data_IF_005644732603
#
_entry.id   IF_005644732603
#
_cell.length_a   1.000
_cell.length_b   1.000
_cell.length_c   1.000
_cell.angle_alpha   90.00
_cell.angle_beta   90.00
_cell.angle_gamma   90.00
#
_symmetry.space_group_name_H-M   'P 1'
#
loop_
_entity.id
_entity.type
_entity.pdbx_description
1 polymer ?
#
# COMPACT_ATOMS: atom_id res chain seq x y z
N UNK A 1 -21.81 11.58 -10.50
CA UNK A 1 -21.94 9.50 -9.48
C UNK A 1 -20.17 9.25 -9.99
N UNK A 2 -19.59 8.87 -8.76
CA UNK A 2 -18.52 8.30 -8.69
C UNK A 2 -18.54 7.19 -9.58
N UNK A 3 -17.86 7.06 -10.56
CA UNK A 3 -17.57 6.00 -11.73
C UNK A 3 -16.71 4.78 -10.94
N UNK A 4 -17.57 3.48 -10.70
CA UNK A 4 -16.79 2.42 -9.97
C UNK A 4 -15.80 2.07 -10.79
N UNK A 5 -15.54 1.74 -12.15
CA UNK A 5 -14.19 1.47 -13.04
C UNK A 5 -13.08 2.02 -12.20
N UNK A 6 -13.43 3.85 -12.34
CA UNK A 6 -12.31 4.42 -11.95
C UNK A 6 -11.60 4.48 -10.92
N UNK A 7 -12.68 4.05 -9.82
CA UNK A 7 -12.19 3.85 -8.63
C UNK A 7 -11.65 2.10 -8.33
N UNK A 8 -12.18 1.19 -8.94
CA UNK A 8 -11.24 -0.61 -9.14
C UNK A 8 -10.11 -0.06 -10.03
N UNK A 9 -9.97 0.69 -10.71
CA UNK A 9 -8.69 1.27 -11.44
C UNK A 9 -7.91 1.92 -10.27
N UNK A 10 -7.97 3.59 -10.14
CA UNK A 10 -7.16 4.08 -9.01
C UNK A 10 -6.99 2.81 -7.62
N UNK A 11 -7.79 2.46 -7.16
CA UNK A 11 -7.92 1.42 -6.12
C UNK A 11 -6.47 0.22 -6.16
N UNK A 12 -6.54 -0.45 -8.14
CA UNK A 12 -5.32 -1.50 -8.23
C UNK A 12 -3.99 -0.81 -8.34
N UNK A 13 -4.54 0.49 -8.73
CA UNK A 13 -2.77 1.46 -8.94
C UNK A 13 -2.50 1.01 -7.95
N UNK A 14 -3.02 1.92 -6.44
CA UNK A 14 -2.59 2.37 -5.23
C UNK A 14 -2.30 1.04 -4.76
N UNK A 15 -2.21 0.11 -4.59
CA UNK A 15 -2.00 -1.14 -4.34
C UNK A 15 -0.87 -2.06 -5.07
N UNK A 16 -0.50 -1.95 -6.68
CA UNK A 16 -0.01 -1.66 -7.04
C UNK A 16 1.79 -0.91 -6.82
N UNK A 17 1.50 -0.12 -6.20
CA UNK A 17 2.63 1.40 -6.28
C UNK A 17 2.91 0.59 -4.74
N UNK A 18 1.86 0.69 -3.82
CA UNK A 18 2.20 0.00 -2.70
C UNK A 18 3.75 -1.33 -2.37
N UNK A 19 2.70 -2.34 -3.04
CA UNK A 19 3.58 -3.88 -3.45
C UNK A 19 4.48 -3.48 -4.00
N UNK A 20 4.89 -2.28 -5.21
CA UNK A 20 6.62 -2.50 -5.62
C UNK A 20 7.22 -1.79 -4.55
N UNK A 21 6.66 -0.83 -3.63
CA UNK A 21 7.65 0.13 -2.81
C UNK A 21 8.04 -0.94 -1.63
N UNK A 22 6.96 -2.16 -1.38
CA UNK A 22 7.23 -2.82 -0.29
C UNK A 22 8.76 -4.03 -1.15
N UNK A 23 8.21 -4.28 -1.93
CA UNK A 23 9.52 -5.27 -2.55
C UNK A 23 10.93 -5.00 -2.99
N UNK A 24 10.55 -3.24 -3.05
CA UNK A 24 11.97 -2.77 -3.43
C UNK A 24 12.58 -2.71 -2.28
N UNK A 25 12.13 -2.19 -0.94
CA UNK A 25 12.82 -2.45 0.52
C UNK A 25 13.21 -3.25 0.68
N UNK A 26 12.41 -4.66 0.38
CA UNK A 26 13.05 -6.04 0.57
C UNK A 26 13.80 -6.58 -0.02
N UNK A 27 14.09 -6.07 -1.54
CA UNK A 27 15.14 -6.65 -2.47
C UNK A 27 16.55 -6.10 -1.82
N UNK A 28 16.17 -4.64 -2.05
CA UNK A 28 17.48 -3.96 -2.10
C UNK A 28 18.38 -4.13 -0.98
N UNK A 29 17.59 -4.40 0.46
CA UNK A 29 18.48 -3.66 1.55
C UNK A 29 17.95 -4.73 2.46
N UNK A 30 17.67 -5.36 2.64
CA UNK A 30 17.01 -6.29 3.93
C UNK A 30 16.96 -5.57 4.75
N UNK A 31 16.10 -4.17 4.57
CA UNK A 31 15.75 -3.00 5.38
C UNK A 31 15.31 -3.80 6.30
N UNK A 32 15.66 -4.12 7.47
CA UNK A 32 15.16 -4.12 8.75
C UNK A 32 15.29 -3.32 9.65
N UNK A 33 13.52 -2.55 9.56
CA UNK A 33 13.84 -0.76 10.34
C UNK A 33 14.17 -1.15 12.02
N UNK A 34 15.61 -0.25 11.91
CA UNK A 34 16.00 -0.85 13.30
C UNK A 34 15.25 -0.14 14.73
N UNK A 35 14.07 -0.27 14.25
CA UNK A 35 12.90 -0.02 15.93
C UNK A 35 11.69 -0.84 14.90
N UNK A 36 10.48 -1.19 15.98
CA UNK A 36 8.94 -0.81 15.83
C UNK A 36 8.78 0.41 15.49
N UNK A 37 9.35 1.38 16.11
CA UNK A 37 8.85 2.44 15.83
C UNK A 37 9.32 2.97 14.24
N UNK A 38 10.68 2.60 14.04
CA UNK A 38 11.17 3.44 12.65
C UNK A 38 10.03 2.52 11.32
N UNK A 39 9.63 1.14 11.78
CA UNK A 39 8.56 0.28 11.19
C UNK A 39 7.24 1.04 10.64
N UNK A 40 6.84 1.65 11.83
CA UNK A 40 5.57 1.71 11.65
C UNK A 40 5.66 3.61 10.63
N UNK A 41 6.95 4.05 10.48
CA UNK A 41 6.87 5.59 10.41
C UNK A 41 7.22 5.28 8.46
N UNK A 42 7.86 3.98 8.25
CA UNK A 42 8.03 3.81 6.93
C UNK A 42 6.83 3.24 6.30
N UNK A 43 6.08 2.49 7.18
CA UNK A 43 5.25 1.78 6.60
C UNK A 43 3.58 2.77 6.56
N UNK A 44 3.60 3.69 7.13
CA UNK A 44 2.61 4.96 7.34
C UNK A 44 3.42 5.72 5.81
N UNK A 45 4.52 5.81 5.75
CA UNK A 45 5.04 6.58 4.70
C UNK A 45 4.59 5.83 3.46
N UNK A 46 4.78 4.77 3.28
CA UNK A 46 4.51 3.91 1.70
C UNK A 46 3.17 4.07 1.78
N UNK A 47 1.70 4.13 2.76
CA UNK A 47 0.95 4.12 2.40
C UNK A 47 0.33 5.19 2.01
N UNK A 48 0.69 6.34 2.44
CA UNK A 48 0.52 7.66 1.79
C UNK A 48 0.99 7.88 0.37
N UNK A 49 2.53 7.91 0.55
CA UNK A 49 3.19 7.94 -0.67
C UNK A 49 2.57 7.05 -1.79
N UNK A 50 1.61 5.98 -1.74
CA UNK A 50 1.00 5.35 -2.72
C UNK A 50 -0.42 5.80 -3.31
N UNK A 51 -1.09 5.77 -2.32
CA UNK A 51 -2.03 6.75 -2.76
C UNK A 51 -2.40 8.42 -3.06
N UNK A 52 -0.96 8.75 -2.94
CA UNK A 52 -1.01 10.37 -3.08
C UNK A 52 -0.14 9.96 -4.50
N UNK A 53 0.58 9.09 -4.65
CA UNK A 53 1.27 9.26 -6.36
C UNK A 53 0.17 8.36 -7.25
N UNK A 54 -0.81 7.74 -7.11
CA UNK A 54 -1.74 7.33 -7.61
C UNK A 54 -2.51 8.74 -8.06
N UNK A 55 -2.80 9.12 -7.49
CA UNK A 55 -4.38 10.95 -7.23
C UNK A 55 -3.20 11.65 -8.40
N UNK A 56 -1.85 11.97 -8.07
CA UNK A 56 -0.76 13.17 -8.92
C UNK A 56 -1.04 12.31 -10.50
N UNK A 57 -0.77 11.01 -10.25
CA UNK A 57 -0.17 10.36 -11.97
C UNK A 57 -1.58 10.58 -12.47
N UNK A 58 -2.57 9.65 -11.99
CA UNK A 58 -4.65 10.40 -12.52
C UNK A 58 -4.26 11.85 -13.13
N UNK A 59 -4.18 12.41 -11.77
CA UNK A 59 -4.64 14.07 -12.21
C UNK A 59 -3.38 14.59 -13.47
N UNK A 60 -2.40 14.19 -13.35
CA UNK A 60 -1.13 14.56 -14.29
C UNK A 60 -1.44 14.19 -16.05
N UNK A 61 -2.07 12.89 -15.99
CA UNK A 61 -2.64 12.62 -17.22
C UNK A 61 -3.83 12.89 -17.64
N UNK A 62 -4.52 13.55 -17.00
CA UNK A 62 -5.68 13.78 -17.26
C UNK A 62 -6.85 13.08 -17.46
N UNK A 63 -6.49 11.51 -16.73
CA UNK A 63 -7.58 10.69 -16.57
C UNK A 63 -8.91 10.44 -15.97
N UNK A 64 -8.64 11.18 -14.69
CA UNK A 64 -9.44 11.44 -13.17
C UNK A 64 -8.87 11.46 -12.13
N UNK A 65 -10.05 11.98 -11.09
CA UNK A 65 -9.79 13.34 -9.82
C UNK A 65 -10.59 11.79 -8.83
N UNK A 66 -9.10 10.55 -8.48
CA UNK A 66 -9.43 9.88 -7.26
C UNK A 66 -9.02 10.51 -6.21
N UNK A 67 -10.27 9.95 -5.17
CA UNK A 67 -10.42 10.40 -4.14
C UNK A 67 -9.07 9.68 -3.16
N UNK A 68 -8.84 10.65 -2.08
CA UNK A 68 -8.02 9.92 -1.15
C UNK A 68 -8.02 9.40 0.36
N UNK A 69 -9.91 9.56 0.62
CA UNK A 69 -10.92 8.96 0.99
C UNK A 69 -10.96 7.52 0.89
N UNK A 70 -10.89 7.51 -0.48
CA UNK A 70 -10.77 5.88 -0.93
C UNK A 70 -9.42 5.17 -0.90
N UNK A 71 -8.63 6.19 -1.81
CA UNK A 71 -7.24 5.63 -1.97
C UNK A 71 -6.51 4.77 -0.25
N UNK A 72 -6.55 5.69 0.61
CA UNK A 72 -6.33 5.83 1.68
C UNK A 72 -6.28 4.43 2.16
N UNK A 73 -7.86 4.08 2.71
CA UNK A 73 -8.34 2.78 3.27
C UNK A 73 -8.16 1.37 2.36
N UNK A 74 -7.98 1.84 1.05
CA UNK A 74 -7.36 0.77 0.02
C UNK A 74 -5.94 0.21 0.67
N UNK A 75 -4.95 1.13 0.40
CA UNK A 75 -3.69 1.10 0.54
C UNK A 75 -2.96 0.57 2.22
N UNK A 76 -3.71 1.00 3.40
CA UNK A 76 -3.97 0.47 4.40
C UNK A 76 -4.64 -0.80 4.80
N UNK A 77 -5.66 -1.80 3.97
CA UNK A 77 -5.82 -3.04 3.94
C UNK A 77 -5.23 -3.52 2.86
N UNK A 78 -4.55 -3.45 2.00
CA UNK A 78 -3.61 -4.09 0.99
C UNK A 78 -2.41 -4.37 1.54
N UNK A 79 -1.96 -3.33 2.98
CA UNK A 79 -0.63 -4.18 3.95
C UNK A 79 -1.13 -4.71 4.78
N UNK A 80 -2.36 -4.62 5.51
CA UNK A 80 -2.92 -5.26 6.25
C UNK A 80 -3.06 -6.73 6.20
N UNK A 81 -4.15 -6.96 5.20
CA UNK A 81 -4.88 -8.47 4.86
C UNK A 81 -3.11 -9.57 4.83
N UNK A 82 -2.38 -8.88 4.19
CA UNK A 82 -1.11 -10.15 3.75
C UNK A 82 -0.35 -10.45 4.97
N UNK A 83 -0.68 -9.67 5.95
CA UNK A 83 0.32 -9.85 7.45
C UNK A 83 -0.67 -10.69 8.06
N UNK A 84 -2.07 -10.22 7.93
CA UNK A 84 -3.13 -11.34 8.48
C UNK A 84 -2.91 -12.96 8.24
N UNK A 85 -2.71 -13.01 6.99
CA UNK A 85 -2.31 -14.32 5.98
C UNK A 85 -1.14 -15.36 7.13
N UNK A 86 0.20 -13.82 7.32
CA UNK A 86 1.42 -14.94 7.99
C UNK A 86 0.64 -15.33 9.52
N UNK A 87 0.17 -14.17 10.17
CA UNK A 87 -0.49 -14.47 11.40
C UNK A 87 -1.27 -15.65 11.99
N UNK A 88 -2.45 -16.02 10.86
CA UNK A 88 -3.04 -17.04 10.57
C UNK A 88 -2.76 -18.63 9.78
N UNK A 89 -1.56 -18.25 9.53
CA UNK A 89 -1.38 -19.47 8.17
C UNK A 89 0.59 -19.85 8.38
N UNK A 90 0.88 -19.17 9.07
CA UNK A 90 2.28 -19.80 9.97
C UNK A 90 2.18 -20.96 10.91
N UNK A 91 2.91 -22.12 10.01
CA UNK A 91 2.65 -23.12 10.89
C UNK A 91 3.70 -22.95 11.96
N UNK A 92 2.66 -23.11 12.93
CA UNK A 92 3.21 -23.16 14.78
C UNK A 92 4.40 -24.31 14.85
N UNK A 93 5.79 -23.60 14.80
CA UNK A 93 6.86 -24.15 14.86
C UNK A 93 6.92 -23.90 15.85
N UNK A 94 7.45 -24.72 16.79
CA UNK A 94 8.08 -24.86 18.47
C UNK A 94 7.09 -24.02 19.22
N UNK A 95 5.91 -24.12 19.48
CA UNK A 95 5.39 -24.72 21.07
C UNK A 95 4.32 -25.48 21.07
#
# INVERSE_FOLDING_TARGET
MIDWKQTLAAGSGTGVVLAALVSLIMVKIGFEPPSFGAAIVVFAGMIFLSAFAVKKISQSMGWFDPSLKTLIPVSIMTFIFPLLGASFGAPNSDL
#
